data_IF_653410436984
#
_entry.id   IF_653410436984
#
_cell.length_a   1.000
_cell.length_b   1.000
_cell.length_c   1.000
_cell.angle_alpha   90.00
_cell.angle_beta   90.00
_cell.angle_gamma   90.00
#
_symmetry.space_group_name_H-M   'P 1'
#
loop_
_entity.id
_entity.type
_entity.pdbx_description
1 polymer ?
#
# COMPACT_ATOMS: atom_id res chain seq x y z
N UNK A 1 -2.01 -2.55 -23.26
CA UNK A 1 -1.44 -1.41 -23.00
C UNK A 1 -1.17 -1.66 -21.59
N UNK A 2 -0.01 -1.17 -21.19
CA UNK A 2 0.32 -0.73 -19.63
C UNK A 2 -0.15 0.34 -18.84
N UNK A 3 -0.92 0.31 -18.24
CA UNK A 3 -1.64 1.56 -17.70
C UNK A 3 -0.36 2.41 -16.80
N UNK A 4 -0.21 3.98 -16.69
CA UNK A 4 0.24 4.58 -15.72
C UNK A 4 -0.95 4.85 -14.76
N UNK A 5 -0.58 5.86 -13.91
CA UNK A 5 -1.04 5.98 -12.56
C UNK A 5 -3.08 6.58 -12.97
N UNK A 6 -2.77 7.68 -13.63
CA UNK A 6 -3.98 8.27 -14.16
C UNK A 6 -4.85 7.02 -14.96
N UNK A 7 -4.25 6.57 -15.73
CA UNK A 7 -4.97 5.30 -16.56
C UNK A 7 -5.67 4.12 -15.59
N UNK A 8 -4.60 4.10 -14.43
CA UNK A 8 -5.24 2.88 -13.81
C UNK A 8 -6.45 3.52 -12.65
N UNK A 9 -6.20 5.24 -12.31
CA UNK A 9 -7.31 5.80 -11.78
C UNK A 9 -8.65 6.02 -12.55
N UNK A 10 -8.68 5.47 -13.97
CA UNK A 10 -9.37 5.83 -14.57
C UNK A 10 -10.01 4.36 -14.64
N UNK A 11 -9.52 3.22 -14.46
CA UNK A 11 -9.91 2.17 -14.51
C UNK A 11 -10.72 1.33 -13.27
N UNK A 12 -9.97 2.24 -12.06
CA UNK A 12 -10.71 2.20 -10.58
C UNK A 12 -12.18 3.01 -10.76
N UNK A 13 -12.57 3.91 -11.54
CA UNK A 13 -13.55 4.88 -11.74
C UNK A 13 -14.79 4.35 -12.76
N UNK A 14 -14.14 3.72 -13.59
CA UNK A 14 -15.14 3.24 -14.28
C UNK A 14 -15.79 1.19 -14.22
N UNK A 15 -15.25 1.29 -13.22
CA UNK A 15 -15.52 -0.26 -12.49
C UNK A 15 -15.66 0.45 -10.96
N UNK A 16 -15.82 1.35 -10.57
CA UNK A 16 -16.81 1.50 -9.00
C UNK A 16 -15.87 1.52 -7.56
N UNK A 17 -14.51 1.46 -7.96
CA UNK A 17 -13.83 0.96 -6.67
C UNK A 17 -13.83 2.35 -5.39
N UNK A 18 -14.24 1.77 -4.58
CA UNK A 18 -14.28 2.32 -3.39
C UNK A 18 -13.49 3.11 -3.00
N UNK A 19 -12.77 4.26 -2.23
CA UNK A 19 -11.59 4.73 -1.73
C UNK A 19 -10.87 4.28 -1.21
N UNK A 20 -11.39 3.19 -0.40
CA UNK A 20 -10.00 3.14 0.52
C UNK A 20 -9.73 1.64 -0.31
N UNK A 21 -10.26 1.28 -1.35
CA UNK A 21 -9.04 0.11 -2.09
C UNK A 21 -8.23 0.65 -2.86
N UNK A 22 -8.35 2.06 -3.27
CA UNK A 22 -7.61 3.22 -4.03
C UNK A 22 -6.61 3.52 -3.81
N UNK A 23 -6.97 3.89 -1.82
CA UNK A 23 -5.86 4.14 -1.06
C UNK A 23 -4.69 3.27 -0.82
N UNK A 24 -5.73 1.96 -0.53
CA UNK A 24 -4.73 0.90 -0.19
C UNK A 24 -3.90 0.25 -1.26
N UNK A 25 -4.13 -0.02 -2.94
CA UNK A 25 -3.54 -0.16 -4.20
C UNK A 25 -1.92 1.01 -4.12
N UNK A 26 -2.69 2.31 -3.69
CA UNK A 26 -1.54 3.62 -3.47
C UNK A 26 -0.72 3.11 -2.34
N UNK A 27 -1.43 2.55 -1.45
CA UNK A 27 -0.17 2.13 -0.69
C UNK A 27 1.15 1.63 -1.03
N UNK A 28 0.31 0.59 -1.54
CA UNK A 28 1.35 -1.07 -2.30
C UNK A 28 2.30 -0.05 -2.93
N UNK A 29 1.83 0.33 -4.20
CA UNK A 29 2.50 1.28 -4.84
C UNK A 29 3.61 1.79 -4.72
N UNK A 30 3.57 2.62 -3.58
CA UNK A 30 5.13 3.32 -2.93
C UNK A 30 5.34 2.31 -2.57
N UNK A 31 5.65 1.18 -1.66
CA UNK A 31 6.16 0.21 -1.05
C UNK A 31 7.13 -0.70 -2.42
N UNK A 32 5.91 -0.88 -3.31
CA UNK A 32 6.35 -1.62 -4.35
C UNK A 32 7.48 -0.38 -5.23
N UNK A 33 7.27 0.45 -5.02
CA UNK A 33 8.27 1.29 -5.62
C UNK A 33 9.22 1.84 -5.11
N UNK A 34 9.50 1.44 -3.68
CA UNK A 34 10.69 1.46 -3.23
C UNK A 34 11.54 0.22 -3.13
N UNK A 35 11.07 -1.00 -3.11
CA UNK A 35 11.74 -2.29 -3.45
C UNK A 35 12.40 -2.23 -4.88
N UNK A 36 11.57 -1.81 -6.03
CA UNK A 36 11.55 -1.26 -7.44
C UNK A 36 13.11 -0.61 -7.38
N UNK A 37 13.01 0.62 -7.12
CA UNK A 37 14.42 1.17 -6.69
C UNK A 37 15.31 1.13 -6.28
N UNK A 38 15.64 -0.55 -5.44
CA UNK A 38 16.64 -0.85 -4.88
C UNK A 38 16.85 -2.15 -5.57
N UNK A 39 16.17 -2.48 -6.57
CA UNK A 39 16.25 -3.67 -7.74
C UNK A 39 16.95 -2.70 -8.83
N UNK A 40 16.81 -1.98 -9.04
CA UNK A 40 17.46 -0.83 -10.15
C UNK A 40 18.79 -0.25 -9.43
N UNK A 41 19.34 0.08 -8.41
CA UNK A 41 20.27 0.59 -8.00
C UNK A 41 21.39 -1.25 -7.96
N UNK A 42 20.81 -1.89 -7.53
CA UNK A 42 21.88 -3.11 -7.71
C UNK A 42 21.98 -3.64 -9.45
N UNK A 43 21.54 -2.87 -10.15
CA UNK A 43 21.52 -3.17 -11.74
C UNK A 43 20.23 -4.67 -12.32
N UNK A 44 19.60 -4.97 -10.98
CA UNK A 44 18.58 -5.83 -11.48
C UNK A 44 17.77 -5.17 -12.57
N UNK A 45 17.13 -6.07 -13.47
CA UNK A 45 16.22 -5.42 -14.56
C UNK A 45 15.18 -6.02 -14.39
N UNK A 46 13.74 -5.26 -14.08
CA UNK A 46 12.65 -4.98 -13.74
C UNK A 46 12.16 -4.18 -15.00
N UNK A 47 10.67 -4.66 -15.06
CA UNK A 47 9.52 -3.79 -16.04
C UNK A 47 8.92 -2.69 -14.99
N UNK A 48 9.13 -2.25 -14.58
CA UNK A 48 8.87 -0.84 -13.41
C UNK A 48 7.41 -0.57 -13.75
N UNK A 49 6.81 -0.28 -15.18
CA UNK A 49 5.54 0.12 -15.65
C UNK A 49 4.66 -0.89 -15.05
N UNK A 50 5.11 -2.44 -15.39
CA UNK A 50 4.07 -3.48 -15.07
C UNK A 50 3.88 -3.68 -13.60
N UNK A 51 4.80 -3.10 -12.67
CA UNK A 51 5.13 -3.24 -11.35
C UNK A 51 4.17 -2.25 -10.94
N UNK A 52 4.34 -0.69 -11.29
CA UNK A 52 3.48 0.39 -10.84
C UNK A 52 2.07 -0.19 -11.38
N UNK A 53 1.69 -0.44 -12.80
CA UNK A 53 0.32 -0.53 -12.96
C UNK A 53 -0.10 -2.27 -12.13
N UNK A 54 0.42 -2.93 -12.21
CA UNK A 54 -0.03 -4.22 -11.37
C UNK A 54 0.00 -3.57 -9.96
N UNK A 55 0.70 -3.24 -8.77
CA UNK A 55 0.60 -2.91 -7.67
C UNK A 55 -0.73 -1.69 -7.77
N UNK A 56 -1.01 -1.27 -8.42
CA UNK A 56 -1.93 -0.35 -8.55
C UNK A 56 -3.31 -0.71 -8.61
N UNK A 57 -3.33 -2.15 -9.70
CA UNK A 57 -4.92 -2.82 -9.86
C UNK A 57 -4.90 -4.05 -9.54
N UNK A 58 -3.81 -4.08 -8.73
CA UNK A 58 -4.03 -5.79 -8.11
C UNK A 58 -5.76 -6.28 -7.87
N UNK A 59 -6.39 -5.30 -6.58
CA UNK A 59 -7.46 -5.24 -6.01
C UNK A 59 -8.74 -4.94 -6.56
N UNK A 60 -8.56 -4.82 -7.92
CA UNK A 60 -9.12 -4.47 -8.61
C UNK A 60 -10.96 -5.31 -9.15
N UNK A 61 -10.29 -6.61 -8.79
CA UNK A 61 -11.46 -7.62 -8.53
C UNK A 61 -12.16 -6.99 -8.09
N UNK A 62 -11.98 -6.64 -6.72
CA UNK A 62 -12.90 -6.26 -5.20
C UNK A 62 -14.42 -5.67 -6.01
N UNK A 63 -14.52 -5.11 -6.82
CA UNK A 63 -15.22 -4.45 -7.41
C UNK A 63 -16.10 -5.49 -8.06
N UNK A 64 -16.36 -6.50 -7.93
CA UNK A 64 -17.35 -8.19 -8.49
C UNK A 64 -17.03 -8.73 -6.95
N UNK A 65 -16.39 -8.92 -6.28
CA UNK A 65 -16.09 -10.68 -5.33
C UNK A 65 -15.11 -10.33 -4.00
N UNK A 66 -15.51 -10.32 -2.89
CA UNK A 66 -14.60 -9.99 -1.95
C UNK A 66 -14.29 -11.33 -1.17
N UNK A 67 -14.09 -12.60 -2.04
CA UNK A 67 -13.57 -13.51 -1.64
C UNK A 67 -11.96 -14.07 -2.36
N UNK A 68 -11.16 -14.97 -2.03
CA UNK A 68 -9.84 -15.13 -2.55
C UNK A 68 -9.76 -14.84 -4.57
N UNK A 69 -10.98 -15.02 -4.75
CA UNK A 69 -11.49 -15.02 -6.31
C UNK A 69 -10.87 -13.59 -6.79
N UNK A 70 -10.88 -12.50 -5.99
CA UNK A 70 -10.48 -11.06 -6.72
C UNK A 70 -9.32 -11.05 -7.05
N UNK A 71 -8.58 -11.99 -7.59
CA UNK A 71 -7.12 -11.73 -7.96
C UNK A 71 -7.57 -12.50 -9.64
N UNK A 72 -8.20 -13.37 -9.37
CA UNK A 72 -8.68 -13.98 -11.01
C UNK A 72 -9.92 -12.98 -11.62
N UNK A 73 -10.83 -12.61 -11.04
CA UNK A 73 -11.76 -11.27 -11.67
C UNK A 73 -10.72 -10.13 -11.81
N UNK A 74 -9.78 -9.52 -11.12
CA UNK A 74 -9.32 -8.56 -11.40
C UNK A 74 -8.49 -8.85 -12.95
N UNK A 75 -7.70 -9.75 -12.97
CA UNK A 75 -7.28 -10.48 -13.85
C UNK A 75 -8.08 -10.11 -15.53
N UNK A 76 -9.46 -10.79 -15.59
CA UNK A 76 -10.30 -10.90 -16.70
C UNK A 76 -11.14 -9.60 -16.46
N UNK A 77 -11.22 -8.81 -15.56
CA UNK A 77 -11.70 -7.48 -16.08
C UNK A 77 -9.91 -6.39 -16.61
N UNK A 78 -9.31 -6.81 -16.55
CA UNK A 78 -7.83 -5.77 -17.23
C UNK A 78 -7.70 -6.94 -18.55
N UNK A 79 -7.68 -7.88 -19.00
CA UNK A 79 -8.00 -8.23 -20.15
C UNK A 79 -8.95 -7.73 -20.98
N UNK A 80 -10.15 -7.43 -20.48
CA UNK A 80 -11.24 -6.83 -21.32
C UNK A 80 -10.87 -5.79 -21.58
N UNK A 81 -10.43 -4.96 -20.48
CA UNK A 81 -9.70 -3.43 -20.89
C UNK A 81 -8.97 -2.96 -21.91
N UNK A 82 -8.28 -4.09 -22.23
CA UNK A 82 -6.70 -4.34 -23.13
C UNK A 82 -5.36 -3.97 -22.60
N UNK A 83 -5.49 -4.07 -21.51
CA UNK A 83 -4.25 -4.31 -19.98
C UNK A 83 -3.02 -5.16 -20.61
N UNK A 84 -1.80 -5.10 -20.57
CA UNK A 84 -1.17 -5.91 -20.91
C UNK A 84 -1.29 -7.26 -19.77
N UNK A 85 -1.12 -8.39 -20.68
CA UNK A 85 -1.37 -9.83 -20.24
C UNK A 85 0.05 -9.79 -18.83
N UNK A 86 0.66 -9.12 -18.96
CA UNK A 86 1.72 -8.94 -17.91
C UNK A 86 1.79 -8.29 -16.42
N UNK A 87 0.98 -7.56 -16.46
CA UNK A 87 -0.17 -6.78 -15.52
C UNK A 87 -1.22 -7.88 -15.13
N UNK A 88 -2.39 -7.93 -16.41
CA UNK A 88 -3.18 -9.07 -15.47
C UNK A 88 -2.28 -10.54 -14.80
N UNK A 89 -1.32 -10.86 -15.21
CA UNK A 89 -0.99 -11.99 -14.51
C UNK A 89 -0.33 -11.96 -12.79
N UNK A 90 -0.12 -10.37 -12.93
CA UNK A 90 0.28 -9.87 -11.56
C UNK A 90 -0.95 -9.64 -10.87
N UNK A 91 -1.69 -9.13 -11.10
CA UNK A 91 -3.29 -8.96 -10.61
C UNK A 91 -3.87 -10.34 -10.57
N UNK A 92 -3.35 -11.23 -11.12
CA UNK A 92 -4.13 -12.66 -10.92
C UNK A 92 -3.10 -13.76 -9.84
N UNK A 93 -1.84 -13.19 -9.67
CA UNK A 93 -0.79 -13.80 -8.76
C UNK A 93 -0.94 -12.90 -7.31
N UNK A 94 -1.16 -12.26 -6.98
CA UNK A 94 -0.91 -11.39 -5.56
C UNK A 94 -1.35 -11.82 -4.43
N UNK A 95 -2.60 -12.93 -4.59
CA UNK A 95 -3.63 -13.25 -3.73
C UNK A 95 -2.82 -14.19 -2.34
N UNK A 96 -2.41 -13.54 -1.49
CA UNK A 96 -2.05 -14.29 -0.37
C UNK A 96 -0.20 -14.29 -0.57
N UNK A 97 -0.06 -15.38 -0.68
CA UNK A 97 1.79 -15.13 -1.25
C UNK A 97 1.61 -16.24 -2.51
N UNK A 98 0.98 -16.01 -3.62
CA UNK A 98 0.67 -17.15 -4.15
C UNK A 98 -0.29 -18.41 -3.49
N UNK A 99 -1.18 -19.15 -4.79
CA UNK A 99 -2.19 -20.06 -4.53
C UNK A 99 -1.77 -21.55 -5.46
N UNK A 100 -1.50 -22.08 -5.21
CA UNK A 100 -1.00 -23.50 -5.76
C UNK A 100 -2.30 -24.27 -6.72
N UNK A 101 -1.70 -24.81 -8.01
CA UNK A 101 -2.97 -25.60 -8.31
C UNK A 101 -3.71 -26.69 -7.58
N UNK A 102 -3.21 -26.92 -6.37
CA UNK A 102 -4.26 -27.90 -5.45
C UNK A 102 -4.81 -26.82 -4.27
N UNK A 103 -4.59 -25.72 -4.05
CA UNK A 103 -5.22 -24.91 -3.27
C UNK A 103 -6.36 -24.37 -4.01
N UNK A 104 -5.77 -24.02 -5.87
CA UNK A 104 -6.90 -23.57 -6.84
C UNK A 104 -8.15 -24.19 -6.43
N UNK A 105 -8.03 -25.49 -6.88
CA UNK A 105 -8.87 -26.89 -6.69
C UNK A 105 -9.86 -26.65 -5.75
N UNK A 106 -9.37 -26.61 -4.62
CA UNK A 106 -10.04 -26.96 -3.30
C UNK A 106 -10.76 -25.25 -2.83
N UNK A 107 -10.51 -24.67 -3.39
CA UNK A 107 -10.57 -22.63 -3.16
C UNK A 107 -11.87 -22.98 -4.13
N UNK A 108 -12.12 -23.75 -4.97
CA UNK A 108 -13.31 -23.69 -6.27
C UNK A 108 -12.98 -22.94 -7.08
N UNK A 109 -11.72 -22.31 -7.13
CA UNK A 109 -11.11 -21.01 -8.66
C UNK A 109 -11.00 -22.11 -9.86
N UNK A 110 -10.95 -21.20 -11.10
CA UNK A 110 -10.65 -21.81 -12.06
C UNK A 110 -9.50 -22.43 -12.30
N UNK A 111 -9.49 -23.80 -12.76
CA UNK A 111 -8.57 -24.51 -12.65
C UNK A 111 -6.95 -23.52 -13.59
N UNK A 112 -5.52 -23.60 -12.99
CA UNK A 112 -4.32 -22.91 -13.35
C UNK A 112 -3.59 -23.18 -11.85
N UNK A 113 -2.33 -22.30 -12.28
CA UNK A 113 -1.06 -21.99 -11.00
C UNK A 113 -1.29 -20.55 -11.01
N UNK A 114 -1.34 -20.43 -9.63
CA UNK A 114 -1.41 -19.03 -8.80
C UNK A 114 -0.35 -18.23 -8.50
N UNK A 115 0.67 -19.17 -8.36
CA UNK A 115 2.19 -18.35 -7.45
C UNK A 115 2.69 -17.63 -8.40
N UNK A 116 2.96 -16.11 -7.87
CA UNK A 116 4.24 -15.75 -8.22
C UNK A 116 5.71 -15.81 -9.31
N UNK A 117 5.58 -15.76 -10.46
CA UNK A 117 6.83 -16.19 -11.35
C UNK A 117 7.83 -15.45 -11.56
N UNK A 118 7.14 -14.20 -12.07
CA UNK A 118 8.06 -13.05 -12.06
C UNK A 118 8.88 -11.96 -11.18
N UNK A 119 9.87 -11.77 -11.29
CA UNK A 119 10.16 -10.34 -10.06
C UNK A 119 8.65 -9.06 -10.02
N UNK A 120 8.43 -9.25 -10.93
CA UNK A 120 7.34 -7.94 -11.04
C UNK A 120 6.04 -8.72 -10.30
N UNK A 121 6.04 -9.55 -10.51
CA UNK A 121 4.90 -10.59 -9.78
C UNK A 121 5.02 -10.92 -7.80
N UNK A 122 6.44 -10.62 -7.83
CA UNK A 122 6.86 -11.11 -6.33
C UNK A 122 7.28 -9.75 -5.83
N UNK A 123 7.36 -9.05 -6.48
CA UNK A 123 7.44 -7.48 -5.83
C UNK A 123 6.08 -6.99 -5.41
N UNK A 124 4.89 -7.22 -6.25
CA UNK A 124 3.64 -6.61 -6.23
C UNK A 124 2.91 -7.24 -4.89
N UNK A 125 3.30 -8.66 -5.00
CA UNK A 125 2.41 -9.78 -3.69
C UNK A 125 3.69 -9.25 -2.71
N UNK A 126 4.44 -9.42 -2.53
CA UNK A 126 5.24 -8.54 -1.26
C UNK A 126 4.70 -7.56 -0.56
N UNK A 127 4.85 -6.49 -1.54
CA UNK A 127 4.40 -5.16 -1.02
C UNK A 127 3.23 -5.04 -0.54
N UNK A 128 2.42 -5.82 -0.99
CA UNK A 128 0.64 -5.61 -0.54
C UNK A 128 0.96 -6.64 1.07
N UNK A 129 1.22 -7.88 0.93
CA UNK A 129 1.87 -8.47 1.88
C UNK A 129 3.08 -7.56 3.15
N UNK A 130 3.04 -6.33 2.88
CA UNK A 130 3.75 -5.31 3.67
C UNK A 130 2.25 -3.87 4.21
N UNK A 131 1.23 -3.99 3.80
CA UNK A 131 0.33 -3.37 3.73
C UNK A 131 -0.78 -3.52 4.57
N UNK A 132 -1.16 -2.48 5.17
CA UNK A 132 -2.54 -3.53 5.95
C UNK A 132 -3.70 -1.88 5.45
N UNK A 133 -4.77 -1.95 5.38
CA UNK A 133 -5.51 -0.83 4.50
C UNK A 133 -4.83 0.09 3.97
N UNK A 134 -3.99 1.15 4.58
CA UNK A 134 -2.93 2.26 3.94
C UNK A 134 -1.54 2.32 5.19
N UNK A 135 -1.47 1.71 5.79
CA UNK A 135 -0.56 1.41 6.46
C UNK A 135 0.40 0.55 6.14
N UNK A 136 1.74 0.84 6.54
CA UNK A 136 2.54 -0.58 6.37
C UNK A 136 2.72 -1.37 7.55
N UNK A 137 2.99 -2.42 7.31
CA UNK A 137 3.19 -3.48 8.89
C UNK A 137 4.50 -3.51 8.87
N UNK A 138 4.67 -4.51 10.03
CA UNK A 138 5.83 -5.67 10.44
C UNK A 138 5.30 -6.79 9.64
N UNK A 139 6.79 -7.57 8.85
CA UNK A 139 6.24 -8.69 8.56
C UNK A 139 5.67 -10.22 9.12
N UNK A 140 6.26 -9.57 10.34
CA UNK A 140 5.68 -10.63 11.48
C UNK A 140 4.59 -10.57 11.80
N UNK A 141 3.87 -9.81 11.72
CA UNK A 141 2.65 -9.27 11.52
C UNK A 141 1.25 -10.08 10.80
N UNK A 142 2.30 -10.27 9.44
CA UNK A 142 1.76 -10.77 8.52
C UNK A 142 1.61 -12.24 8.25
N UNK A 143 2.11 -12.92 9.01
CA UNK A 143 2.53 -14.46 9.44
C UNK A 143 1.67 -14.66 10.62
N UNK A 144 1.77 -13.89 11.97
CA UNK A 144 0.51 -13.44 12.86
C UNK A 144 -0.92 -13.83 11.88
N UNK A 145 -0.96 -13.48 10.79
CA UNK A 145 -2.36 -13.23 10.23
C UNK A 145 -2.06 -14.29 9.30
N UNK A 146 -1.58 -15.39 8.32
CA UNK A 146 -1.08 -16.64 7.57
C UNK A 146 -1.74 -17.37 8.62
N UNK A 147 -0.71 -17.26 9.81
CA UNK A 147 -1.26 -18.81 10.98
C UNK A 147 -2.64 -18.28 11.27
N UNK A 148 -3.42 -17.23 11.36
CA UNK A 148 -4.55 -17.20 11.66
C UNK A 148 -5.56 -17.65 10.82
N UNK A 149 -5.06 -17.82 9.62
CA UNK A 149 -6.08 -17.88 8.59
C UNK A 149 -6.10 -19.37 7.83
N UNK A 150 -5.15 -20.10 8.90
CA UNK A 150 -4.95 -21.22 8.29
C UNK A 150 -3.89 -21.39 7.19
N UNK A 151 -3.40 -20.52 6.31
CA UNK A 151 -2.35 -20.01 4.93
C UNK A 151 -1.11 -20.81 5.73
N UNK A 152 -0.49 -21.40 4.48
CA UNK A 152 0.66 -21.82 4.45
C UNK A 152 1.78 -20.79 4.57
N UNK A 153 2.00 -20.62 5.86
CA UNK A 153 3.60 -19.69 5.96
C UNK A 153 4.62 -19.76 5.04
N UNK A 154 5.45 -21.17 5.02
CA UNK A 154 6.88 -21.31 4.08
C UNK A 154 6.84 -20.30 2.39
N UNK A 155 4.85 -20.50 2.55
CA UNK A 155 5.48 -19.46 0.81
C UNK A 155 5.46 -18.01 1.17
N UNK A 156 5.11 -17.26 2.63
CA UNK A 156 5.15 -15.78 2.47
C UNK A 156 6.69 -15.74 2.46
N UNK A 157 7.89 -16.96 3.04
CA UNK A 157 8.77 -17.12 3.76
C UNK A 157 9.76 -17.48 2.79
N UNK A 158 9.32 -17.77 1.51
CA UNK A 158 10.11 -18.03 0.15
C UNK A 158 9.75 -16.93 -0.19
N UNK A 159 8.86 -16.12 -0.56
CA UNK A 159 8.03 -14.69 -1.11
C UNK A 159 9.43 -13.39 -0.67
N UNK A 160 9.60 -13.67 0.49
CA UNK A 160 10.05 -12.58 1.20
C UNK A 160 12.05 -13.11 0.67
N UNK A 161 12.09 -14.65 0.83
CA UNK A 161 13.63 -15.00 0.36
C UNK A 161 13.92 -14.57 -0.91
N UNK A 162 13.54 -14.86 -1.79
CA UNK A 162 12.98 -14.80 -3.25
C UNK A 162 13.68 -13.03 -3.19
N UNK A 163 13.04 -12.50 -2.78
CA UNK A 163 13.09 -11.03 -2.95
C UNK A 163 14.71 -10.93 -2.25
N UNK A 164 15.00 -11.17 -1.03
CA UNK A 164 16.23 -11.15 -0.08
C UNK A 164 17.41 -11.28 -1.01
N UNK A 165 17.04 -12.92 -1.74
CA UNK A 165 18.27 -12.70 -2.51
C UNK A 165 18.18 -12.08 -3.78
N UNK A 166 17.31 -11.12 -4.54
CA UNK A 166 18.03 -10.44 -5.89
C UNK A 166 18.06 -9.58 -5.12
N UNK A 167 17.70 -8.85 -3.80
CA UNK A 167 18.31 -7.55 -3.22
C UNK A 167 19.57 -7.48 -2.56
N UNK A 168 20.22 -8.82 -2.48
CA UNK A 168 21.37 -8.89 -1.00
C UNK A 168 20.87 -8.19 0.28
N UNK A 169 19.58 -7.86 0.46
CA UNK A 169 19.42 -7.74 2.31
C UNK A 169 17.90 -7.96 2.16
N UNK A 170 17.91 -7.46 3.70
CA UNK A 170 16.12 -8.30 3.45
C UNK A 170 15.15 -6.68 2.81
N UNK A 171 14.51 -7.36 2.01
CA UNK A 171 13.12 -6.37 1.58
C UNK A 171 12.75 -5.41 2.82
N UNK A 172 12.29 -6.36 3.94
CA UNK A 172 11.48 -5.21 4.60
C UNK A 172 12.26 -4.20 5.59
N UNK A 173 13.68 -4.36 5.77
CA UNK A 173 14.61 -3.45 5.83
C UNK A 173 14.54 -1.97 5.37
N UNK A 174 14.99 -2.60 3.38
CA UNK A 174 14.41 -1.57 2.55
C UNK A 174 13.15 -0.92 2.51
N UNK A 175 12.18 -1.35 2.69
CA UNK A 175 10.86 -0.38 3.34
C UNK A 175 10.75 0.44 4.12
N UNK A 176 11.24 0.03 5.12
CA UNK A 176 11.04 0.88 6.58
C UNK A 176 12.43 1.94 6.80
N UNK A 177 14.02 1.22 6.41
CA UNK A 177 14.82 2.89 6.38
C UNK A 177 14.35 3.38 5.51
N UNK A 178 13.55 3.29 4.22
CA UNK A 178 13.24 4.09 3.06
C UNK A 178 11.77 5.06 3.80
N UNK A 179 10.98 4.53 4.66
CA UNK A 179 10.08 5.58 5.10
C UNK A 179 10.53 6.44 6.41
N UNK A 180 10.99 5.32 7.06
CA UNK A 180 12.05 6.40 8.38
C UNK A 180 13.11 7.70 7.30
N UNK A 181 13.79 7.46 6.79
CA UNK A 181 14.90 8.11 5.78
C UNK A 181 13.77 9.51 5.67
N UNK A 182 12.43 8.89 4.64
CA UNK A 182 11.22 10.02 4.47
C UNK A 182 11.23 11.06 5.54
N UNK A 183 10.35 10.54 6.73
CA UNK A 183 9.92 11.26 7.97
C UNK A 183 11.07 12.07 8.18
N UNK A 184 12.34 11.93 8.48
CA UNK A 184 13.67 12.69 8.90
C UNK A 184 14.05 13.49 8.07
N UNK A 185 13.73 13.61 6.66
CA UNK A 185 13.81 14.93 5.56
C UNK A 185 12.33 15.66 5.77
N UNK A 186 11.17 15.24 6.36
CA UNK A 186 10.54 16.38 6.42
C UNK A 186 10.05 16.78 8.11
N UNK A 187 11.12 16.50 8.79
CA UNK A 187 11.17 16.93 9.87
C UNK A 187 12.15 17.87 9.97
N UNK A 188 13.35 17.79 9.42
CA UNK A 188 14.23 18.67 8.49
C UNK A 188 13.96 19.93 8.38
N UNK A 189 13.22 19.45 7.24
CA UNK A 189 12.52 20.47 5.71
C UNK A 189 11.90 21.32 6.69
N UNK A 190 11.04 21.17 7.79
CA UNK A 190 9.96 21.64 8.27
C UNK A 190 10.71 22.94 9.71
N UNK A 191 12.02 22.23 10.29
CA UNK A 191 12.79 23.11 10.70
C UNK A 191 13.76 24.12 10.49
N UNK A 192 13.87 24.05 8.99
CA UNK A 192 14.53 25.07 8.20
C UNK A 192 13.53 25.79 8.08
N UNK A 193 11.88 25.60 7.69
CA UNK A 193 11.35 26.59 7.61
C UNK A 193 10.35 27.51 8.32
N UNK A 194 10.99 27.73 9.43
CA UNK A 194 11.10 28.79 10.45
C UNK A 194 10.14 27.78 11.63
N UNK A 195 9.73 26.68 11.56
CA UNK A 195 9.28 26.13 13.10
C UNK A 195 10.28 25.97 13.92
N UNK A 196 10.38 26.86 14.06
CA UNK A 196 11.18 26.91 15.74
C UNK A 196 10.29 26.22 16.53
N UNK A 197 10.82 25.62 16.82
CA UNK A 197 10.05 24.11 18.20
C UNK A 197 8.89 24.57 19.02
N UNK A 198 7.81 23.97 18.44
CA UNK A 198 6.70 24.08 19.51
C UNK A 198 7.60 23.18 20.74
N UNK A 199 7.37 22.96 21.97
CA UNK A 199 8.06 22.05 22.67
C UNK A 199 7.30 20.66 22.97
N UNK A 200 6.16 20.32 21.97
CA UNK A 200 5.44 19.59 21.75
C UNK A 200 5.88 18.82 20.58
N UNK A 201 6.84 19.48 19.75
CA UNK A 201 6.69 18.69 18.53
C UNK A 201 7.77 17.47 18.64
N UNK A 202 8.43 17.34 19.53
CA UNK A 202 9.74 16.15 20.06
C UNK A 202 8.40 14.64 20.45
N UNK A 203 7.17 15.40 20.95
CA UNK A 203 6.43 14.45 21.05
C UNK A 203 5.61 13.87 20.18
N UNK A 204 5.60 14.75 19.50
CA UNK A 204 4.95 14.16 17.79
C UNK A 204 4.96 13.32 17.05
N UNK A 205 6.50 12.86 17.63
CA UNK A 205 7.45 12.32 17.01
C UNK A 205 7.61 10.50 16.97
N UNK A 206 6.67 10.39 18.25
CA UNK A 206 6.76 8.62 18.93
C UNK A 206 5.66 8.37 18.26
N UNK A 207 5.07 8.24 17.19
CA UNK A 207 3.53 8.40 17.22
C UNK A 207 3.07 7.01 15.87
N UNK A 208 3.83 5.66 15.91
CA UNK A 208 2.89 4.82 15.26
C UNK A 208 2.27 3.83 15.96
N UNK A 209 0.91 4.50 17.00
CA UNK A 209 0.36 4.07 17.62
C UNK A 209 -0.92 5.28 18.22
N UNK A 210 -1.87 4.27 18.38
CA UNK A 210 -3.33 4.22 18.15
C UNK A 210 -4.20 3.99 19.61
N UNK A 211 -5.15 4.87 19.88
CA UNK A 211 -5.72 5.10 21.34
C UNK A 211 -7.11 4.53 21.94
N UNK A 212 -7.77 4.53 22.95
CA UNK A 212 -8.54 4.19 23.37
C UNK A 212 -9.26 5.72 24.17
N UNK A 213 -10.32 6.00 24.42
CA UNK A 213 -11.22 6.89 25.33
C UNK A 213 -11.77 6.44 26.24
N UNK A 214 -11.76 6.52 27.79
CA UNK A 214 -13.11 6.26 28.85
C UNK A 214 -12.69 8.32 29.12
N UNK A 215 -13.70 8.89 29.57
CA UNK A 215 -14.05 10.14 30.64
C UNK A 215 -13.06 10.96 29.77
N UNK A 216 -12.84 12.10 30.74
CA UNK A 216 -12.32 13.53 30.51
C UNK A 216 -11.34 13.80 29.77
N UNK A 217 -10.10 12.41 29.44
CA UNK A 217 -8.53 12.40 29.35
C UNK A 217 -8.61 12.58 27.78
N UNK A 218 -7.63 12.89 27.19
CA UNK A 218 -7.64 12.77 26.18
C UNK A 218 -5.88 12.08 25.38
N UNK A 219 -5.59 10.98 24.72
CA UNK A 219 -4.34 10.96 23.90
C UNK A 219 -5.06 11.07 22.70
N UNK A 220 -3.69 11.25 21.72
CA UNK A 220 -3.66 11.10 20.25
C UNK A 220 -3.37 9.92 19.36
N UNK A 221 -3.40 10.02 17.94
CA UNK A 221 -2.51 9.22 17.18
C UNK A 221 -2.78 9.82 15.84
N UNK A 222 -1.81 9.49 15.02
CA UNK A 222 -1.66 10.07 13.52
C UNK A 222 -2.97 9.44 12.43
N UNK A 223 -4.28 9.80 12.94
CA UNK A 223 -5.28 9.64 12.03
C UNK A 223 -6.24 10.95 12.53
N UNK A 224 -7.17 11.20 11.81
CA UNK A 224 -7.82 12.12 12.27
C UNK A 224 -7.62 13.78 12.35
N UNK A 225 -7.71 14.44 11.61
CA UNK A 225 -8.47 15.83 11.66
C UNK A 225 -9.14 16.43 11.43
N UNK A 226 -10.50 16.50 12.45
CA UNK A 226 -11.44 16.14 12.82
C UNK A 226 -12.16 17.65 13.13
N UNK A 227 -11.42 18.03 13.85
CA UNK A 227 -11.52 19.54 14.55
C UNK A 227 -11.16 20.67 13.98
N UNK A 228 -11.26 22.13 14.06
CA UNK A 228 -10.71 23.19 13.81
C UNK A 228 -9.73 23.32 14.50
N UNK A 229 -8.68 24.07 14.81
CA UNK A 229 -7.35 24.43 14.76
C UNK A 229 -7.36 26.31 15.21
N UNK A 230 -8.40 26.46 16.55
CA UNK A 230 -8.95 27.75 16.84
C UNK A 230 -7.11 28.29 16.91
N UNK A 231 -7.61 30.01 16.74
CA UNK A 231 -5.86 30.83 16.64
C UNK A 231 -5.55 31.12 15.43
N UNK A 232 -5.79 30.09 14.75
CA UNK A 232 -5.37 30.14 12.65
C UNK A 232 -5.54 32.10 12.06
N UNK A 233 -6.08 32.82 12.72
CA UNK A 233 -6.45 34.18 12.38
C UNK A 233 -5.31 34.88 11.92
N UNK A 234 -4.01 34.66 12.10
CA UNK A 234 -2.92 35.27 11.66
C UNK A 234 -2.24 35.43 10.59
N UNK A 235 -2.63 34.04 10.18
CA UNK A 235 -0.62 33.12 9.07
C UNK A 235 -1.50 33.84 7.76
N UNK A 236 -1.15 35.10 7.59
CA UNK A 236 -1.62 36.13 5.98
C UNK A 236 -0.54 35.17 4.95
N UNK A 237 0.15 34.57 5.21
CA UNK A 237 1.13 33.90 3.80
C UNK A 237 0.85 32.84 3.38
N UNK A 238 1.65 32.74 2.21
CA UNK A 238 1.69 31.66 1.25
C UNK A 238 1.33 30.50 1.63
N UNK A 239 2.04 30.31 2.33
CA UNK A 239 2.61 29.03 3.07
C UNK A 239 1.07 28.34 4.13
N UNK A 240 0.42 29.67 4.56
CA UNK A 240 -0.63 29.27 5.38
C UNK A 240 -2.18 28.68 4.21
N UNK A 241 -1.76 29.59 3.07
CA UNK A 241 -2.86 28.83 2.43
C UNK A 241 -2.27 27.41 1.79
N UNK A 242 -1.22 27.27 1.84
CA UNK A 242 -0.74 25.93 1.22
C UNK A 242 -1.09 24.92 2.49
N UNK A 243 -1.01 25.21 3.41
CA UNK A 243 -1.49 24.32 4.35
C UNK A 243 -2.89 23.95 4.52
N UNK A 244 -3.45 25.17 4.19
CA UNK A 244 -5.42 24.95 4.35
C UNK A 244 -5.75 24.14 3.15
N UNK A 245 -4.62 24.57 2.20
CA UNK A 245 -5.02 23.45 0.95
C UNK A 245 -4.63 22.25 1.35
N UNK A 246 -3.69 21.82 1.52
CA UNK A 246 -3.50 20.11 2.24
C UNK A 246 -4.66 19.65 3.18
N UNK A 247 -5.15 20.32 3.93
CA UNK A 247 -5.97 20.21 4.93
C UNK A 247 -7.71 19.92 4.20
N UNK A 248 -8.10 20.77 3.16
CA UNK A 248 -9.04 20.63 3.00
C UNK A 248 -9.77 19.83 2.53
N UNK A 249 -8.60 19.14 1.19
CA UNK A 249 -8.91 17.77 0.60
C UNK A 249 -8.81 16.94 1.59
N UNK A 250 -8.42 16.98 2.65
CA UNK A 250 -8.29 15.38 4.15
C UNK A 250 -9.46 14.84 4.48
N UNK A 251 -10.53 15.60 4.50
CA UNK A 251 -11.79 15.64 4.67
C UNK A 251 -12.77 14.97 4.53
N UNK A 252 -12.79 14.45 2.82
CA UNK A 252 -14.04 13.87 2.44
C UNK A 252 -13.96 12.42 2.06
N UNK A 253 -14.15 11.76 3.02
CA UNK A 253 -14.67 10.30 2.78
C UNK A 253 -15.03 9.62 3.72
N UNK A 254 -16.51 10.07 4.20
CA UNK A 254 -16.73 9.05 5.53
C UNK A 254 -17.68 8.36 5.22
N UNK A 255 -16.99 6.72 5.55
CA UNK A 255 -18.10 5.09 5.48
C UNK A 255 -19.67 6.11 6.47
N UNK A 256 -20.50 5.98 5.63
CA UNK A 256 -21.97 5.50 6.11
C UNK A 256 -21.98 3.96 6.11
N UNK A 257 -22.57 3.57 7.45
CA UNK A 257 -23.14 2.05 7.73
C UNK A 257 -24.40 1.50 7.24
N UNK A 258 -24.18 0.94 6.45
CA UNK A 258 -25.61 0.12 6.39
C UNK A 258 -25.64 -1.37 5.62
#
# INVERSE_FOLDING_TARGET
>A
MIPDEAEALRIHRKYGSIPVIVEHCRAVERVARVITSELARRGVVVNENVIQAGALLHDIGRTRIQTVKHGYEGAEILRREGVDERVAEVVKRHVGAGITREEARKLGLPEGDYMPRTLEQKVVCFADKMIDSNKARPFAEEVKRFVRKGHDVKKLEALKEDLRVVLGRDPEEVIFEKISSLASRILAGASQAGFRAFPFLSVLVHYLAETQREGSVVTIHLSLLQKPIEGLSGINSAAGQLVKWALIRGVYCGSSNW
#
